data_IF_735703267182
#
_entry.id   IF_735703267182
#
_cell.length_a   1.000
_cell.length_b   1.000
_cell.length_c   1.000
_cell.angle_alpha   90.00
_cell.angle_beta   90.00
_cell.angle_gamma   90.00
#
_symmetry.space_group_name_H-M   'P 1'
#
loop_
_entity.id
_entity.type
_entity.pdbx_description
1 polymer ?
#
# COMPACT_ATOMS: atom_id res chain seq x y z
N UNK A 1 -1.34 -20.28 -12.51
CA UNK A 1 -0.29 -20.64 -12.24
C UNK A 1 0.47 -19.67 -12.58
N UNK A 2 0.30 -18.06 -12.13
CA UNK A 2 1.22 -16.95 -12.51
C UNK A 2 0.92 -15.44 -11.15
N UNK A 3 0.03 -16.22 -10.13
CA UNK A 3 0.07 -14.76 -8.85
C UNK A 3 1.35 -14.38 -8.43
N UNK A 4 2.44 -15.22 -8.85
CA UNK A 4 3.80 -14.63 -7.64
C UNK A 4 4.54 -13.24 -7.92
N UNK A 5 3.37 -12.81 -9.13
CA UNK A 5 4.30 -11.09 -9.42
C UNK A 5 3.43 -10.08 -8.57
N UNK A 6 2.63 -10.30 -7.80
CA UNK A 6 2.05 -9.54 -6.83
C UNK A 6 2.06 -8.83 -5.96
N UNK A 7 3.34 -9.42 -4.92
CA UNK A 7 3.54 -9.46 -3.71
C UNK A 7 4.65 -8.57 -3.93
N UNK A 8 4.80 -7.30 -2.84
CA UNK A 8 5.85 -6.37 -2.75
C UNK A 8 6.75 -6.59 -1.44
N UNK A 9 8.34 -6.54 -1.42
CA UNK A 9 8.61 -6.67 0.14
C UNK A 9 7.80 -6.00 1.15
N UNK A 10 7.28 -5.25 1.40
CA UNK A 10 6.55 -4.45 2.67
C UNK A 10 5.70 -6.32 2.65
N UNK A 11 4.82 -6.50 1.99
CA UNK A 11 3.52 -7.83 1.99
C UNK A 11 4.40 -8.72 2.91
N UNK A 12 5.47 -9.18 1.76
CA UNK A 12 6.27 -10.53 2.18
C UNK A 12 6.71 -10.72 3.74
N UNK A 13 7.02 -9.58 4.05
CA UNK A 13 7.89 -8.93 5.76
C UNK A 13 6.65 -9.30 6.58
N UNK A 14 5.67 -8.26 6.46
CA UNK A 14 4.62 -8.27 7.51
C UNK A 14 3.55 -9.31 7.31
N UNK A 15 3.07 -10.34 6.08
CA UNK A 15 2.21 -11.08 6.77
C UNK A 15 2.66 -12.32 7.85
N UNK A 16 3.97 -12.40 7.98
CA UNK A 16 4.81 -12.93 9.05
C UNK A 16 4.36 -12.63 10.18
N UNK A 17 3.90 -13.27 11.59
CA UNK A 17 3.18 -12.71 12.62
C UNK A 17 3.97 -12.10 13.93
N UNK A 18 5.43 -12.80 13.49
CA UNK A 18 6.62 -12.17 14.21
C UNK A 18 7.10 -10.99 14.14
N UNK A 19 7.10 -10.10 12.42
CA UNK A 19 6.95 -9.16 12.15
C UNK A 19 6.18 -8.05 12.11
N UNK A 20 4.92 -8.51 11.99
CA UNK A 20 3.43 -7.76 12.23
C UNK A 20 3.19 -7.74 13.73
N UNK A 21 3.52 -8.17 14.61
CA UNK A 21 2.99 -7.52 16.06
C UNK A 21 3.93 -6.70 16.83
N UNK A 22 5.36 -6.68 16.13
CA UNK A 22 5.98 -4.81 16.48
C UNK A 22 5.13 -3.93 15.99
N UNK A 23 4.78 -4.25 14.37
CA UNK A 23 3.75 -2.98 13.51
C UNK A 23 2.64 -2.69 14.33
N UNK A 24 1.79 -3.79 14.86
CA UNK A 24 0.85 -3.57 15.40
C UNK A 24 0.71 -2.48 17.13
N UNK A 25 1.70 -3.12 17.25
CA UNK A 25 2.09 -2.72 18.81
C UNK A 25 2.60 -0.88 18.62
N UNK A 26 3.34 -1.14 17.36
CA UNK A 26 3.57 0.87 17.48
C UNK A 26 2.54 1.64 16.76
N UNK A 27 1.64 1.22 15.73
CA UNK A 27 0.33 1.57 15.35
C UNK A 27 -1.04 1.78 16.42
N UNK A 28 -0.65 1.32 17.34
CA UNK A 28 -2.26 0.72 18.14
C UNK A 28 -1.72 1.40 19.19
N UNK A 29 -0.46 1.13 19.87
CA UNK A 29 0.05 1.89 21.13
C UNK A 29 -0.44 0.64 21.83
N UNK A 30 -0.22 -0.59 21.73
CA UNK A 30 -0.50 -2.22 22.66
C UNK A 30 1.41 -2.34 23.04
N UNK A 31 1.10 -3.09 23.55
CA UNK A 31 2.34 -4.23 24.60
C UNK A 31 2.04 -5.78 24.15
N UNK A 32 1.15 -6.18 22.95
CA UNK A 32 1.15 -7.79 22.72
C UNK A 32 2.70 -8.49 22.63
N UNK A 33 2.76 -9.59 23.75
CA UNK A 33 3.49 -10.04 22.93
C UNK A 33 3.23 -11.32 22.41
N UNK A 34 2.35 -12.02 22.69
CA UNK A 34 2.08 -13.37 21.31
C UNK A 34 1.86 -12.83 20.18
N UNK A 35 2.41 -13.37 19.14
CA UNK A 35 2.11 -13.07 18.10
C UNK A 35 0.79 -14.29 17.43
N UNK A 36 0.51 -14.76 18.01
CA UNK A 36 -0.84 -15.93 17.88
C UNK A 36 -2.26 -14.68 18.30
N UNK A 37 -1.94 -13.67 18.64
CA UNK A 37 -3.36 -12.73 19.12
C UNK A 37 -3.92 -11.74 17.97
N UNK A 38 -2.68 -11.91 16.86
CA UNK A 38 -3.39 -10.97 15.78
C UNK A 38 -3.68 -12.27 14.58
N UNK A 39 -4.34 -11.24 13.87
CA UNK A 39 -5.34 -12.20 12.39
C UNK A 39 -4.50 -11.53 11.55
N UNK A 40 -3.80 -12.15 10.51
CA UNK A 40 -3.83 -11.56 9.29
C UNK A 40 -3.72 -12.22 8.27
N UNK A 41 -4.71 -11.15 7.24
CA UNK A 41 -5.37 -12.05 6.51
C UNK A 41 -5.14 -11.00 5.08
N UNK A 42 -5.67 -11.10 3.87
CA UNK A 42 -5.40 -9.89 3.04
C UNK A 42 -6.62 -9.64 2.79
N UNK A 43 -6.92 -8.19 2.31
CA UNK A 43 -8.07 -7.91 1.49
C UNK A 43 -8.91 -8.81 0.45
N UNK A 44 -8.16 -9.33 -0.43
CA UNK A 44 -8.07 -10.50 -1.79
C UNK A 44 -8.69 -11.54 -1.12
N UNK A 45 -8.32 -12.12 0.04
CA UNK A 45 -8.57 -13.29 0.77
C UNK A 45 -9.53 -13.25 1.17
N UNK A 46 -10.19 -12.09 2.15
CA UNK A 46 -11.18 -11.97 2.77
C UNK A 46 -12.35 -11.53 1.97
N UNK A 47 -12.25 -10.78 0.60
CA UNK A 47 -13.17 -10.02 -0.04
C UNK A 47 -13.46 -10.98 -1.36
N UNK A 48 -12.91 -12.47 -1.66
CA UNK A 48 -12.68 -12.52 -2.81
C UNK A 48 -12.57 -11.86 -4.02
N UNK A 49 -11.95 -10.43 -3.95
CA UNK A 49 -12.01 -9.50 -4.94
C UNK A 49 -10.40 -9.28 -5.16
N UNK A 50 -10.00 -9.06 -6.14
CA UNK A 50 -8.51 -8.62 -6.62
C UNK A 50 -8.02 -7.59 -6.26
N UNK A 51 -7.80 -7.45 -5.04
CA UNK A 51 -7.39 -5.51 -4.12
C UNK A 51 -6.16 -6.05 -3.77
N UNK A 52 -4.78 -5.52 -4.61
CA UNK A 52 -3.23 -5.75 -4.57
C UNK A 52 -2.91 -4.64 -3.46
N UNK A 53 -1.86 -5.45 -2.71
CA UNK A 53 -0.91 -4.46 -2.09
C UNK A 53 -1.75 -4.36 -0.43
N UNK A 54 -2.75 -4.50 0.38
CA UNK A 54 -3.45 -4.12 1.22
C UNK A 54 -2.87 -5.20 2.19
N UNK A 55 -2.79 -4.86 3.35
CA UNK A 55 -2.36 -5.62 4.80
C UNK A 55 -3.67 -5.72 5.57
N UNK A 56 -4.87 -6.35 6.03
CA UNK A 56 -5.37 -6.45 6.65
C UNK A 56 -5.17 -7.06 8.11
N UNK A 57 -5.13 -6.62 9.38
CA UNK A 57 -4.47 -6.92 10.26
C UNK A 57 -5.56 -6.62 11.46
N UNK A 58 -6.46 -8.02 12.02
CA UNK A 58 -7.45 -8.21 12.78
C UNK A 58 -6.97 -8.49 14.10
N UNK A 59 -6.99 -7.61 15.03
CA UNK A 59 -6.76 -7.57 16.63
C UNK A 59 -7.70 -7.03 17.39
N UNK A 60 -8.44 -7.98 18.70
CA UNK A 60 -9.41 -7.54 19.49
C UNK A 60 -10.52 -7.29 19.10
N UNK A 61 -11.06 -5.68 19.26
CA UNK A 61 -12.00 -5.50 18.29
C UNK A 61 -11.57 -4.19 18.01
N UNK A 62 -10.29 -4.23 16.65
CA UNK A 62 -9.43 -3.47 15.82
C UNK A 62 -9.47 -4.14 14.86
N UNK A 63 -9.70 -3.28 13.45
CA UNK A 63 -9.10 -3.52 12.32
C UNK A 63 -8.54 -2.79 11.70
N UNK A 64 -6.81 -2.86 11.47
CA UNK A 64 -5.98 -2.01 10.98
C UNK A 64 -5.38 -2.20 9.21
N UNK A 65 -5.61 -1.25 9.13
CA UNK A 65 -5.56 -1.45 7.45
C UNK A 65 -4.30 -0.73 7.32
N UNK A 66 -3.00 -1.55 7.15
CA UNK A 66 -1.72 -0.93 6.75
C UNK A 66 -1.41 -0.68 5.00
N UNK A 67 -0.97 0.16 4.56
CA UNK A 67 -0.55 0.04 2.85
C UNK A 67 0.77 0.65 2.46
N UNK A 68 1.53 0.07 2.05
CA UNK A 68 2.71 1.04 1.29
C UNK A 68 2.56 0.96 0.01
N UNK A 69 2.63 2.56 -0.67
CA UNK A 69 2.58 3.12 -2.31
C UNK A 69 3.90 3.92 -1.98
N UNK A 70 4.32 3.95 -3.27
CA UNK A 70 5.80 4.94 -3.90
C UNK A 70 5.06 6.07 -4.11
N UNK A 71 4.09 7.01 -4.21
CA UNK A 71 3.61 8.19 -4.11
C UNK A 71 1.88 8.25 -2.84
N UNK A 72 2.00 9.53 -2.85
CA UNK A 72 0.61 9.67 -2.64
C UNK A 72 -0.30 10.29 -3.37
N UNK A 73 -1.47 9.63 -3.47
CA UNK A 73 -2.62 9.50 -4.68
C UNK A 73 -3.89 9.76 -4.17
N UNK A 74 -4.94 10.07 -3.97
CA UNK A 74 -5.94 11.15 -3.50
C UNK A 74 -6.74 9.90 -3.79
N UNK A 75 -7.01 8.71 -4.70
CA UNK A 75 -7.76 8.29 -4.85
C UNK A 75 -7.51 6.80 -3.96
N UNK A 76 -7.12 6.67 -2.65
CA UNK A 76 -6.45 5.70 -2.02
C UNK A 76 -7.58 4.89 -1.07
N UNK A 77 -8.33 6.41 -0.33
CA UNK A 77 -9.14 5.91 0.35
C UNK A 77 -10.20 5.31 0.14
N UNK A 78 -10.36 5.01 -0.99
CA UNK A 78 -11.73 3.72 -1.57
C UNK A 78 -11.42 2.61 -1.60
N UNK A 79 -10.31 2.18 -1.42
CA UNK A 79 -10.27 0.61 -1.05
C UNK A 79 -10.35 0.43 0.41
N UNK A 80 -9.92 1.34 1.19
CA UNK A 80 -10.16 1.17 3.16
C UNK A 80 -11.34 1.29 3.27
N UNK A 81 -12.56 2.04 2.51
CA UNK A 81 -13.78 2.00 2.62
C UNK A 81 -14.78 0.67 2.39
N UNK A 82 -14.56 0.65 1.02
CA UNK A 82 -14.61 -0.95 0.06
C UNK A 82 -14.45 -2.25 1.15
N UNK A 83 -13.41 -1.94 1.97
CA UNK A 83 -13.22 -3.26 2.92
C UNK A 83 -13.38 -3.18 3.90
N UNK A 84 -13.74 -2.32 4.76
CA UNK A 84 -14.39 -2.09 5.59
C UNK A 84 -16.03 -2.35 5.74
N UNK A 85 -16.30 -1.81 4.32
CA UNK A 85 -17.83 -1.94 4.65
C UNK A 85 -18.38 -3.36 3.94
N UNK A 86 -17.24 -3.99 3.26
CA UNK A 86 -17.51 -5.46 3.04
C UNK A 86 -17.13 -6.82 4.02
N UNK A 87 -16.10 -6.10 5.06
CA UNK A 87 -16.19 -6.67 6.17
C UNK A 87 -17.04 -6.92 7.37
N UNK A 88 -18.03 -5.39 7.45
CA UNK A 88 -19.44 -5.20 8.29
C UNK A 88 -20.25 -6.10 7.30
N UNK A 89 -20.29 -5.89 6.15
CA UNK A 89 -21.53 -6.81 5.55
C UNK A 89 -21.41 -8.22 5.54
N UNK A 90 -20.24 -8.46 5.60
CA UNK A 90 -19.67 -10.74 5.87
C UNK A 90 -19.63 -10.48 7.54
N UNK A 91 -19.44 -9.75 8.30
CA UNK A 91 -20.21 -10.12 9.75
C UNK A 91 -21.59 -10.09 10.05
N UNK A 92 -22.15 -9.22 9.55
CA UNK A 92 -24.04 -8.90 9.68
C UNK A 92 -24.41 -10.47 9.05
N UNK A 93 -24.30 -10.84 7.45
CA UNK A 93 -24.91 -12.35 6.57
C UNK A 93 -24.10 -13.48 7.82
N UNK A 94 -23.17 -13.61 8.73
CA UNK A 94 -22.81 -14.58 9.60
C UNK A 94 -23.75 -14.68 10.76
N UNK A 95 -24.15 -13.77 11.38
CA UNK A 95 -24.94 -13.44 12.18
C UNK A 95 -26.14 -13.73 12.21
N UNK A 96 -26.91 -12.64 11.30
CA UNK A 96 -28.33 -13.50 10.64
C UNK A 96 -28.50 -14.85 10.52
N UNK A 97 -27.44 -15.96 10.83
CA UNK A 97 -27.86 -16.85 10.63
C UNK A 97 -27.11 -17.43 11.58
N UNK A 98 -27.44 -17.08 12.65
CA UNK A 98 -26.86 -17.46 14.06
C UNK A 98 -28.12 -16.41 14.94
N UNK A 99 -29.18 -17.23 15.96
CA UNK A 99 -30.18 -16.53 16.93
C UNK A 99 -29.56 -16.28 17.65
N UNK A 100 -28.27 -15.17 17.46
CA UNK A 100 -27.74 -14.42 19.03
C UNK A 100 -28.25 -12.78 19.35
N UNK A 101 -28.66 -12.79 20.21
CA UNK A 101 -29.00 -11.82 21.20
C UNK A 101 -27.87 -10.84 21.59
N UNK A 102 -26.62 -10.57 20.82
CA UNK A 102 -25.20 -10.45 21.53
C UNK A 102 -25.73 -8.60 20.19
N UNK A 103 -25.15 -7.72 20.96
CA UNK A 103 -24.85 -6.59 20.40
C UNK A 103 -23.95 -6.84 19.10
N UNK A 104 -24.21 -6.11 18.11
CA UNK A 104 -22.93 -6.31 17.08
C UNK A 104 -22.19 -5.33 17.01
N UNK A 105 -21.07 -5.79 17.93
CA UNK A 105 -19.86 -4.62 18.27
C UNK A 105 -19.26 -4.76 16.66
N UNK A 106 -18.78 -3.99 16.05
CA UNK A 106 -17.77 -3.53 15.05
C UNK A 106 -16.80 -3.55 15.34
N UNK A 107 -15.57 -3.60 14.47
CA UNK A 107 -14.45 -3.36 14.90
C UNK A 107 -13.91 -1.93 14.50
N UNK A 108 -13.41 -1.54 15.62
CA UNK A 108 -12.61 -0.31 15.29
C UNK A 108 -12.03 0.29 13.97
N UNK A 109 -12.00 1.34 12.85
CA UNK A 109 -11.56 0.69 12.06
C UNK A 109 -9.62 1.45 12.16
N UNK A 110 -8.80 1.18 11.94
CA UNK A 110 -7.62 2.19 12.04
C UNK A 110 -6.86 2.18 10.75
N UNK A 111 -6.70 3.14 10.34
CA UNK A 111 -6.06 3.14 8.53
C UNK A 111 -5.16 3.82 8.68
N UNK A 112 -3.82 3.18 8.26
CA UNK A 112 -2.44 3.57 8.03
C UNK A 112 -1.91 3.80 6.70
N UNK A 113 -1.19 4.77 5.75
CA UNK A 113 -0.34 4.32 4.67
C UNK A 113 0.98 5.11 5.06
N UNK A 114 1.79 4.02 4.95
CA UNK A 114 3.04 4.22 4.74
C UNK A 114 3.99 4.37 3.18
N UNK A 115 4.96 4.90 2.89
CA UNK A 115 5.47 5.83 2.17
C UNK A 115 6.87 5.92 2.25
N UNK A 116 8.23 5.71 1.45
CA UNK A 116 9.32 5.74 1.62
C UNK A 116 9.76 7.12 0.64
N UNK A 117 9.25 8.21 1.27
CA UNK A 117 9.75 9.48 0.47
C UNK A 117 11.02 10.27 0.66
N UNK A 118 10.91 11.58 0.89
CA UNK A 118 12.32 12.05 0.98
C UNK A 118 12.69 12.84 2.59
N UNK A 119 13.97 12.93 2.86
CA UNK A 119 13.83 13.84 3.90
C UNK A 119 13.31 14.91 3.61
N UNK A 120 13.33 15.70 2.61
CA UNK A 120 12.21 16.74 2.94
C UNK A 120 10.72 16.36 2.87
N UNK A 121 10.18 15.50 2.55
CA UNK A 121 8.70 15.32 2.68
C UNK A 121 8.74 15.47 4.46
N UNK A 122 7.45 16.03 4.51
CA UNK A 122 6.34 15.61 6.16
C UNK A 122 6.74 14.60 6.75
N UNK A 123 7.12 14.41 7.98
CA UNK A 123 6.82 12.93 8.61
C UNK A 123 5.57 12.46 8.79
N UNK A 124 4.61 12.97 8.99
CA UNK A 124 3.52 12.48 8.77
C UNK A 124 2.57 14.00 7.85
N UNK A 125 1.18 13.18 7.02
CA UNK A 125 0.47 14.01 6.56
C UNK A 125 -0.85 13.04 6.37
N UNK A 126 -1.92 13.98 7.22
CA UNK A 126 -3.30 13.82 7.34
C UNK A 126 -4.01 13.71 5.06
N UNK A 127 -3.91 12.68 5.28
CA UNK A 127 -5.03 12.83 4.45
C UNK A 127 -6.52 12.53 4.70
N UNK A 128 -7.16 13.35 3.86
CA UNK A 128 -8.60 13.75 4.50
C UNK A 128 -9.70 13.56 2.83
N UNK A 129 -10.90 12.46 3.26
CA UNK A 129 -11.51 12.01 1.82
C UNK A 129 -12.42 13.48 1.28
N UNK A 130 -12.54 14.37 2.25
CA UNK A 130 -13.34 15.42 2.14
C UNK A 130 -12.20 17.22 0.57
N UNK A 131 -11.14 16.46 0.90
CA UNK A 131 -10.06 17.27 -0.04
C UNK A 131 -10.49 16.50 -1.53
N UNK A 132 -11.62 15.58 -1.70
CA UNK A 132 -11.83 15.05 -2.84
C UNK A 132 -13.60 15.82 -3.09
N UNK A 133 -13.87 16.16 -2.70
CA UNK A 133 -15.28 16.92 -2.61
C UNK A 133 -15.28 18.28 -3.81
N UNK A 134 -16.15 17.93 -4.44
CA UNK A 134 -16.37 19.72 -5.27
C UNK A 134 -16.58 20.48 -4.10
N UNK A 135 -16.90 21.98 -4.53
CA UNK A 135 -16.98 22.77 -3.94
C UNK A 135 -18.61 22.63 -3.75
N UNK A 136 -19.43 23.20 -2.49
CA UNK A 136 -21.14 22.91 -2.75
C UNK A 136 -20.96 23.87 -3.37
N UNK A 137 -22.27 23.93 -4.09
CA UNK A 137 -23.33 25.24 -4.51
C UNK A 137 -24.03 25.30 -3.63
N UNK A 138 -23.64 26.44 -2.78
CA UNK A 138 -24.64 26.64 -1.50
C UNK A 138 -25.66 27.39 -2.19
N UNK A 139 -27.02 26.70 -1.98
CA UNK A 139 -28.33 27.33 -2.18
C UNK A 139 -28.87 28.03 -0.86
N UNK A 140 -28.91 29.16 -1.19
CA UNK A 140 -29.33 30.21 0.21
C UNK A 140 -30.43 29.61 1.00
N UNK A 141 -31.21 29.05 -0.19
CA UNK A 141 -32.86 28.92 0.42
C UNK A 141 -32.84 27.33 1.06
N UNK A 142 -31.88 26.79 1.14
CA UNK A 142 -31.81 25.61 1.46
C UNK A 142 -32.76 25.43 3.29
N UNK A 143 -33.15 24.64 3.77
CA UNK A 143 -33.65 24.68 4.81
C UNK A 143 -32.90 24.10 5.81
N UNK A 144 -31.63 22.99 5.33
CA UNK A 144 -30.62 22.79 6.65
C UNK A 144 -29.68 23.62 6.63
N UNK A 145 -29.62 25.11 5.97
CA UNK A 145 -28.74 25.66 5.94
C UNK A 145 -27.08 24.97 5.25
N UNK A 146 -26.01 25.34 5.86
CA UNK A 146 -24.53 24.89 5.18
C UNK A 146 -24.49 23.61 5.63
N UNK A 147 -25.09 22.45 5.31
CA UNK A 147 -24.53 20.94 5.77
C UNK A 147 -23.19 20.77 5.16
N UNK A 148 -22.13 20.41 6.53
CA UNK A 148 -20.40 19.17 6.29
C UNK A 148 -21.13 18.45 5.60
N UNK A 149 -19.89 17.74 5.05
CA UNK A 149 -19.81 16.56 4.46
C UNK A 149 -20.00 15.53 5.53
N UNK A 150 -21.14 14.75 5.48
CA UNK A 150 -21.28 14.04 6.67
C UNK A 150 -20.42 12.51 6.40
N UNK A 151 -19.55 11.98 5.51
CA UNK A 151 -18.46 10.88 5.40
C UNK A 151 -17.52 11.71 5.46
N UNK A 152 -16.28 11.36 6.55
CA UNK A 152 -15.22 11.65 6.20
C UNK A 152 -14.68 10.65 7.03
N UNK A 153 -13.12 10.42 5.76
CA UNK A 153 -12.28 9.86 6.46
C UNK A 153 -10.95 10.23 5.82
N UNK A 154 -9.76 10.14 6.92
CA UNK A 154 -8.70 10.46 7.39
C UNK A 154 -7.63 9.15 7.53
N UNK A 155 -6.87 9.44 6.63
CA UNK A 155 -5.51 8.49 6.59
C UNK A 155 -4.57 8.84 6.68
N UNK A 156 -3.57 8.90 7.72
CA UNK A 156 -2.45 9.63 8.32
C UNK A 156 -1.09 8.64 7.05
N UNK A 157 -0.70 9.91 6.43
CA UNK A 157 0.41 8.83 5.34
C UNK A 157 1.92 9.48 6.51
N UNK A 158 2.43 8.07 6.74
CA UNK A 158 3.47 8.06 7.36
C UNK A 158 4.84 7.70 6.34
N UNK A 159 5.34 9.19 6.50
CA UNK A 159 7.20 8.79 6.04
C UNK A 159 7.82 7.80 6.52
N UNK A 160 7.94 6.53 6.15
CA UNK A 160 9.51 5.97 6.43
C UNK A 160 10.73 5.49 6.33
N UNK A 161 11.12 7.39 5.63
CA UNK A 161 12.72 7.47 4.98
C UNK A 161 13.41 7.10 6.34
N UNK A 162 14.54 6.67 6.50
CA UNK A 162 15.10 6.86 7.23
C UNK A 162 16.06 8.13 8.13
N UNK A 163 15.56 8.39 9.10
CA UNK A 163 15.77 9.79 10.15
C UNK A 163 14.44 10.74 10.10
N UNK A 164 12.86 9.71 9.37
CA UNK A 164 11.86 10.56 10.35
C UNK A 164 11.39 8.96 11.02
N UNK A 165 9.84 9.50 11.55
CA UNK A 165 9.13 8.84 12.55
C UNK A 165 10.30 7.70 13.06
N UNK A 166 11.36 8.18 13.85
CA UNK A 166 12.33 7.80 14.99
C UNK A 166 11.61 6.94 16.20
N UNK A 167 10.79 7.58 16.55
CA UNK A 167 9.76 7.13 17.78
C UNK A 167 9.24 5.59 17.28
N UNK A 168 8.49 5.64 15.74
CA UNK A 168 7.96 4.76 15.52
C UNK A 168 8.83 3.49 14.94
N UNK A 169 10.35 3.62 14.84
CA UNK A 169 11.20 3.18 13.92
C UNK A 169 12.10 2.23 14.98
N UNK A 170 12.02 3.03 16.28
CA UNK A 170 12.45 2.22 17.75
C UNK A 170 11.49 1.35 18.30
N UNK A 171 10.75 1.58 17.93
CA UNK A 171 9.19 0.31 18.27
C UNK A 171 9.19 -0.42 17.47
N UNK A 172 9.37 -0.38 16.01
CA UNK A 172 9.17 -1.77 15.30
C UNK A 172 10.73 -1.83 14.54
N UNK A 173 11.25 -2.60 14.86
CA UNK A 173 12.65 -2.82 14.45
C UNK A 173 12.85 -3.28 12.75
N UNK A 174 11.48 -4.24 12.47
CA UNK A 174 11.12 -4.97 11.14
C UNK A 174 10.60 -3.71 10.42
N UNK A 175 10.11 -2.55 10.89
CA UNK A 175 9.71 -1.58 9.62
C UNK A 175 11.32 -0.45 9.74
N UNK A 176 11.44 -0.41 10.74
CA UNK A 176 13.18 0.24 10.42
C UNK A 176 13.98 -0.56 9.46
N UNK A 177 14.07 -1.81 9.27
CA UNK A 177 15.42 -2.45 8.63
C UNK A 177 14.77 -2.81 7.05
N UNK A 178 13.13 -2.69 6.88
CA UNK A 178 12.78 -2.61 5.83
C UNK A 178 12.58 -1.37 5.16
N UNK A 179 12.77 -0.32 5.55
CA UNK A 179 12.85 1.37 5.30
C UNK A 179 14.68 1.33 4.50
N UNK A 180 15.29 0.78 5.93
CA UNK A 180 16.70 0.91 5.28
C UNK A 180 17.58 -0.11 4.23
N UNK A 181 16.44 -0.96 3.87
CA UNK A 181 16.59 -1.54 2.74
C UNK A 181 16.35 -0.90 1.56
N UNK A 182 15.19 -0.70 1.53
CA UNK A 182 14.79 0.58 -0.11
C UNK A 182 15.68 1.87 0.00
N UNK A 183 15.95 2.65 0.97
CA UNK A 183 16.59 3.36 1.03
C UNK A 183 17.75 3.33 0.55
N UNK A 184 18.93 2.02 0.69
CA UNK A 184 20.11 1.23 0.43
C UNK A 184 20.22 1.06 -1.01
N UNK A 185 18.74 0.48 -1.74
CA UNK A 185 18.57 0.30 -3.06
C UNK A 185 19.01 2.08 -3.74
N UNK A 186 18.13 2.99 -3.14
CA UNK A 186 17.86 4.47 -3.44
C UNK A 186 19.44 4.85 -3.43
N UNK A 187 20.37 4.92 -2.67
CA UNK A 187 21.30 5.17 -2.43
C UNK A 187 22.66 4.80 -3.56
N UNK A 188 22.26 3.32 -4.07
CA UNK A 188 23.73 3.05 -5.43
C UNK A 188 22.94 2.65 -6.53
N UNK A 189 21.32 3.38 -6.68
CA UNK A 189 21.00 3.73 -8.02
C UNK A 189 21.69 5.42 -8.13
N UNK A 190 21.49 6.23 -6.93
CA UNK A 190 21.62 7.48 -7.00
C UNK A 190 23.43 7.90 -7.31
N UNK A 191 24.39 6.45 -6.54
CA UNK A 191 25.79 6.37 -7.47
C UNK A 191 25.82 5.62 -8.64
N UNK A 192 24.85 5.66 -9.54
CA UNK A 192 25.22 5.46 -11.19
C UNK A 192 24.86 4.02 -11.26
N UNK A 193 24.46 3.06 -10.32
CA UNK A 193 24.06 1.83 -10.57
C UNK A 193 22.89 1.40 -11.10
N UNK A 194 22.51 0.40 -12.13
CA UNK A 194 21.13 -0.03 -12.41
C UNK A 194 20.69 -0.01 -10.79
N UNK A 195 18.91 -0.37 -10.75
CA UNK A 195 18.54 -0.79 -10.06
C UNK A 195 18.52 -2.41 -9.36
N UNK A 196 18.95 -3.26 -10.39
CA UNK A 196 19.21 -4.96 -9.98
C UNK A 196 20.61 -4.60 -9.16
N UNK A 197 21.56 -4.27 -9.95
CA UNK A 197 22.81 -3.74 -8.97
C UNK A 197 22.76 -3.09 -7.57
N UNK A 198 21.70 -2.25 -7.85
CA UNK A 198 21.50 -1.86 -6.35
C UNK A 198 21.06 -2.33 -5.60
N UNK A 199 19.94 -3.30 -5.85
CA UNK A 199 19.33 -4.67 -5.00
C UNK A 199 20.21 -5.91 -4.68
N UNK A 200 20.98 -6.13 -5.55
CA UNK A 200 22.14 -7.45 -5.15
C UNK A 200 23.21 -6.84 -4.01
N UNK A 201 23.54 -5.41 -4.00
CA UNK A 201 24.33 -4.98 -3.64
C UNK A 201 23.88 -4.80 -1.92
N UNK A 202 22.61 -4.41 -1.82
CA UNK A 202 22.00 -4.31 -0.42
C UNK A 202 21.36 -6.03 0.08
N UNK A 203 20.92 -6.80 -0.52
CA UNK A 203 21.19 -8.07 -0.24
C UNK A 203 22.49 -8.63 0.12
N UNK A 204 23.52 -8.14 -0.74
CA UNK A 204 25.04 -8.68 0.11
C UNK A 204 25.47 -7.90 1.22
N UNK A 205 25.19 -6.31 1.68
CA UNK A 205 25.52 -5.86 2.68
C UNK A 205 24.60 -5.87 3.45
N UNK A 206 23.86 -6.17 3.96
CA UNK A 206 22.47 -6.37 4.89
C UNK A 206 22.90 -6.79 6.20
N UNK A 207 22.67 -6.62 7.26
CA UNK A 207 23.55 -6.86 8.53
C UNK A 207 22.80 -8.02 9.17
N UNK A 208 23.50 -9.02 9.38
CA UNK A 208 23.18 -10.42 9.23
C UNK A 208 22.64 -10.24 10.79
N UNK A 209 22.60 -9.54 11.28
CA UNK A 209 22.00 -9.17 13.16
C UNK A 209 20.29 -8.33 12.99
N UNK A 210 19.83 -7.97 12.16
CA UNK A 210 18.96 -7.48 11.04
C UNK A 210 17.88 -9.03 11.48
N UNK A 211 16.75 -8.13 12.08
CA UNK A 211 15.54 -9.33 12.55
C UNK A 211 15.20 -9.87 11.30
N UNK A 212 14.80 -9.01 10.27
CA UNK A 212 14.25 -9.45 8.84
C UNK A 212 15.27 -10.40 8.28
N UNK A 213 16.68 -10.18 8.32
CA UNK A 213 17.73 -11.13 7.34
C UNK A 213 17.82 -12.43 7.02
N UNK A 214 16.98 -12.89 7.83
CA UNK A 214 16.48 -14.24 7.98
C UNK A 214 15.48 -14.99 6.96
N UNK A 215 14.56 -14.13 6.94
CA UNK A 215 13.37 -14.41 5.81
C UNK A 215 13.74 -13.74 4.57
N UNK A 216 14.52 -12.76 4.57
CA UNK A 216 14.75 -12.26 3.24
C UNK A 216 15.57 -12.94 2.24
N UNK A 217 16.90 -13.50 3.05
CA UNK A 217 18.30 -14.44 2.44
C UNK A 217 17.78 -15.63 2.15
N UNK A 218 16.43 -16.05 2.64
CA UNK A 218 15.88 -17.47 2.56
C UNK A 218 14.99 -17.15 1.34
N UNK A 219 14.50 -16.02 1.20
CA UNK A 219 13.78 -15.40 0.00
C UNK A 219 14.54 -14.82 -0.98
N UNK A 220 15.79 -14.79 -1.33
CA UNK A 220 16.26 -13.71 -2.22
C UNK A 220 16.31 -13.86 -3.10
N UNK A 221 15.91 -14.88 -4.42
CA UNK A 221 15.41 -14.32 -5.90
C UNK A 221 14.43 -14.09 -5.86
N UNK A 222 13.04 -14.34 -4.94
CA UNK A 222 12.10 -14.21 -4.84
C UNK A 222 11.74 -12.37 -4.34
N UNK A 223 12.76 -11.91 -3.48
CA UNK A 223 12.96 -10.21 -2.66
C UNK A 223 13.35 -9.80 -3.90
N UNK A 224 14.28 -10.02 -4.56
CA UNK A 224 14.99 -9.91 -5.88
C UNK A 224 13.67 -9.26 -7.19
N UNK A 225 13.23 -10.21 -6.97
CA UNK A 225 12.16 -10.21 -8.32
C UNK A 225 10.90 -8.91 -7.80
N UNK A 226 10.46 -9.07 -6.52
CA UNK A 226 9.66 -7.89 -5.62
C UNK A 226 9.99 -6.57 -5.59
N UNK A 227 10.84 -6.09 -5.37
CA UNK A 227 11.55 -5.16 -5.48
C UNK A 227 12.35 -4.29 -6.72
N UNK A 228 12.77 -5.02 -7.84
CA UNK A 228 12.92 -4.90 -9.34
C UNK A 228 11.67 -4.64 -9.87
N UNK A 229 10.64 -5.11 -9.46
CA UNK A 229 8.97 -4.80 -10.02
C UNK A 229 8.72 -3.41 -9.17
N UNK A 230 8.50 -3.17 -7.76
CA UNK A 230 8.30 -1.61 -7.03
C UNK A 230 9.03 -0.72 -7.49
N UNK A 231 10.30 -0.67 -7.90
CA UNK A 231 11.51 0.48 -8.05
C UNK A 231 10.88 0.62 -9.72
N UNK A 232 10.51 -0.27 -10.42
CA UNK A 232 10.22 0.02 -11.85
C UNK A 232 8.79 0.46 -11.81
N UNK A 233 7.94 -0.17 -11.22
CA UNK A 233 6.27 0.78 -10.89
C UNK A 233 6.81 2.57 -10.24
N UNK A 234 7.71 2.50 -9.49
CA UNK A 234 7.51 3.84 -8.50
C UNK A 234 8.38 4.71 -9.62
N UNK A 235 9.03 4.59 -10.67
CA UNK A 235 10.07 5.39 -11.98
C UNK A 235 8.45 5.59 -12.50
N UNK A 236 7.41 4.32 -13.07
CA UNK A 236 6.58 5.14 -13.95
C UNK A 236 5.39 5.68 -13.41
N UNK A 237 5.51 6.10 -12.28
CA UNK A 237 4.32 6.75 -11.62
C UNK A 237 5.01 8.20 -10.98
N UNK A 238 5.94 8.50 -10.97
CA UNK A 238 6.73 9.80 -10.71
C UNK A 238 6.61 9.97 -12.24
N UNK A 239 7.08 9.53 -13.28
CA UNK A 239 6.88 9.89 -14.41
C UNK A 239 5.60 10.45 -15.14
N UNK A 240 4.46 9.36 -14.58
CA UNK A 240 3.22 9.69 -14.81
C UNK A 240 2.75 11.26 -14.22
N UNK A 241 3.02 11.20 -12.83
CA UNK A 241 2.69 12.34 -11.99
C UNK A 241 3.33 13.65 -12.45
N UNK A 242 4.33 13.80 -13.50
CA UNK A 242 4.68 14.69 -13.85
C UNK A 242 3.82 14.81 -15.05
N UNK A 243 3.10 13.94 -15.80
CA UNK A 243 2.81 13.76 -17.35
C UNK A 243 1.23 14.72 -17.32
N UNK A 244 1.91 16.28 -18.04
CA UNK A 244 0.69 16.95 -17.88
C UNK A 244 -0.41 16.91 -19.09
N UNK A 245 -0.30 15.57 -19.98
CA UNK A 245 -0.75 15.33 -21.08
C UNK A 245 -1.16 13.82 -21.45
N UNK A 246 -2.39 13.69 -22.24
CA UNK A 246 -2.82 12.41 -22.11
C UNK A 246 -1.82 11.26 -23.52
N UNK A 247 -1.18 12.65 -24.28
CA UNK A 247 0.19 11.78 -25.12
C UNK A 247 1.22 10.98 -24.22
N UNK A 248 2.07 11.82 -23.27
CA UNK A 248 2.69 11.08 -22.26
C UNK A 248 2.13 9.77 -21.87
N UNK A 249 0.72 10.05 -20.96
CA UNK A 249 0.47 8.74 -20.19
C UNK A 249 0.36 7.66 -21.18
N UNK A 250 0.14 7.80 -22.66
CA UNK A 250 -0.20 6.86 -23.54
C UNK A 250 1.61 5.96 -23.89
N UNK A 251 2.32 7.03 -24.28
CA UNK A 251 3.73 6.75 -24.26
C UNK A 251 4.30 5.73 -22.79
N UNK A 252 4.03 6.02 -21.41
CA UNK A 252 4.25 5.34 -20.72
C UNK A 252 3.39 3.79 -20.18
N UNK A 253 2.07 3.92 -20.73
CA UNK A 253 1.59 2.95 -21.07
C UNK A 253 2.09 2.01 -22.26
N UNK A 254 2.68 2.14 -22.89
CA UNK A 254 3.57 1.37 -24.32
C UNK A 254 4.84 0.96 -23.31
N UNK A 255 5.60 1.75 -23.03
CA UNK A 255 6.95 1.21 -22.01
C UNK A 255 6.51 0.24 -21.55
N UNK A 256 5.19 0.19 -19.98
CA UNK A 256 4.86 -0.51 -19.49
C UNK A 256 5.00 -1.77 -20.12
N UNK A 257 3.60 -1.51 -21.70
CA UNK A 257 3.41 -3.12 -22.00
C UNK A 257 4.65 -4.30 -23.13
N UNK A 258 5.45 -3.52 -22.96
CA UNK A 258 7.05 -4.00 -23.39
C UNK A 258 7.32 -4.51 -21.75
N UNK A 259 7.64 -3.91 -20.93
CA UNK A 259 8.63 -4.43 -19.79
C UNK A 259 7.45 -5.83 -19.46
N UNK A 260 8.25 -7.13 -19.32
CA UNK A 260 8.00 -8.56 -18.79
C UNK A 260 7.49 -8.33 -17.16
N UNK A 261 8.12 -7.32 -16.47
CA UNK A 261 7.54 -7.60 -14.78
C UNK A 261 5.90 -6.43 -14.82
N UNK A 262 5.29 -5.97 -15.88
CA UNK A 262 4.41 -4.99 -16.15
C UNK A 262 3.14 -6.11 -16.28
N UNK A 263 1.77 -6.16 -15.44
CA UNK A 263 0.59 -6.75 -15.93
C UNK A 263 -0.32 -5.90 -16.40
N UNK A 264 -1.26 -6.14 -16.95
CA UNK A 264 -2.17 -5.40 -17.64
C UNK A 264 -2.74 -4.66 -16.55
N UNK A 265 -3.16 -4.93 -15.37
CA UNK A 265 -3.62 -4.77 -14.16
C UNK A 265 -2.93 -3.58 -13.21
N UNK A 266 -1.94 -3.83 -13.54
CA UNK A 266 -0.54 -2.66 -13.16
C UNK A 266 -0.78 -1.73 -13.60
N UNK A 267 -0.79 -1.71 -15.41
CA UNK A 267 -0.51 -0.83 -15.85
C UNK A 267 -1.70 0.12 -16.01
N UNK A 268 -2.83 -0.44 -15.44
CA UNK A 268 -4.80 0.15 -15.24
C UNK A 268 -4.42 0.45 -13.67
N UNK A 269 -3.94 0.54 -12.64
CA UNK A 269 -3.57 1.08 -11.82
C UNK A 269 -2.60 2.52 -11.88
N UNK A 270 -2.03 1.98 -12.48
CA UNK A 270 -0.90 2.94 -12.65
C UNK A 270 -1.24 4.52 -13.47
N UNK A 271 -2.24 4.01 -14.51
CA UNK A 271 -2.22 4.92 -15.52
C UNK A 271 -3.60 5.40 -15.77
N UNK A 272 -4.84 4.47 -15.33
CA UNK A 272 -5.69 4.91 -15.00
C UNK A 272 -6.53 4.39 -16.50
N UNK A 273 -5.97 3.63 -16.98
CA UNK A 273 -6.47 3.47 -18.61
C UNK A 273 -7.25 2.14 -18.39
N UNK A 274 -8.29 2.11 -19.36
CA UNK A 274 -9.34 1.09 -18.99
C UNK A 274 -8.72 -0.35 -20.24
N UNK A 275 -9.23 -1.59 -19.40
CA UNK A 275 -8.57 -2.98 -20.29
C UNK A 275 -8.69 -2.76 -21.79
N UNK A 276 -9.83 -2.35 -22.07
CA UNK A 276 -10.29 -1.71 -23.62
C UNK A 276 -8.96 -0.70 -24.19
N UNK A 277 -9.31 0.38 -23.43
CA UNK A 277 -8.05 1.45 -23.95
C UNK A 277 -6.14 0.76 -24.00
N UNK A 278 -5.91 0.20 -23.07
CA UNK A 278 -4.46 -0.54 -22.90
C UNK A 278 -4.98 -1.89 -23.88
N UNK A 279 -5.64 -2.29 -24.80
CA UNK A 279 -5.68 -3.87 -25.68
C UNK A 279 -5.41 -2.27 -27.35
N UNK A 280 -6.53 -1.30 -27.68
CA UNK A 280 -6.36 -0.36 -28.17
C UNK A 280 -5.07 0.20 -28.97
N UNK A 281 -4.19 0.73 -27.46
CA UNK A 281 -2.82 1.10 -27.58
C UNK A 281 -1.97 0.34 -28.13
N UNK A 282 -2.03 -1.11 -27.67
CA UNK A 282 -1.32 -2.46 -27.91
C UNK A 282 -1.46 -2.89 -29.49
N UNK A 283 -3.23 -2.69 -30.23
CA UNK A 283 -3.10 -2.67 -31.52
C UNK A 283 -2.09 -1.50 -32.56
N UNK A 284 -2.67 -0.51 -31.99
CA UNK A 284 -1.60 0.63 -32.56
C UNK A 284 -0.05 0.93 -32.57
N UNK A 285 0.82 -0.41 -31.41
CA UNK A 285 1.75 -0.21 -31.36
C UNK A 285 2.37 -1.79 -32.42
N UNK A 286 1.32 -2.72 -32.18
CA UNK A 286 1.51 -4.15 -33.51
C UNK A 286 1.45 -3.82 -34.93
N UNK A 287 0.70 -2.76 -35.33
CA UNK A 287 0.46 -1.97 -36.93
C UNK A 287 1.37 -0.84 -37.31
N UNK A 288 2.48 -1.02 -36.29
CA UNK A 288 3.70 0.23 -37.26
C UNK A 288 4.94 -1.24 -36.95
#
# INVERSE_FOLDING_TARGET
GNDKCKDTLFRYIFTDLQFALPLVNAFLGTSYKNPSSIEITTVEDMLQIAVENETLILIDCRMMLCEKRPAPNLFTYMPFLDCYCLYVNQKQAEECSQDSSRENELPEPCLYRLYNGTKEDPEIQMLKLSDLYKPKVINPDSLLGEVEATLEVEVPLLNIHKGLNEELMDICAPLREYSECIDAVKEEIRKGRSTREGIVQMLNTMDPGASIYAKIQSGRAEVERMLETEFNLNEYGEVLNEADTLEKAVEICKKMMVNPLCTIQMIQELTGFTEDEIHEIQEKLQSR
#
